data_IF_533783859427
#
_entry.id   IF_533783859427
#
_cell.length_a   1.000
_cell.length_b   1.000
_cell.length_c   1.000
_cell.angle_alpha   90.00
_cell.angle_beta   90.00
_cell.angle_gamma   90.00
#
_symmetry.space_group_name_H-M   'P 1'
#
loop_
_entity.id
_entity.type
_entity.pdbx_description
1 polymer ?
#
# COMPACT_ATOMS: atom_id res chain seq x y z
N UNK A 1 -9.65 26.05 6.47
CA UNK A 1 -9.66 25.66 4.77
C UNK A 1 -10.04 23.78 3.96
N UNK A 2 -9.65 23.12 4.52
CA UNK A 2 -9.95 21.47 4.37
C UNK A 2 -10.66 21.16 4.84
N UNK A 3 -12.38 21.21 5.59
CA UNK A 3 -13.59 21.20 5.34
C UNK A 3 -14.37 21.52 4.60
N UNK A 4 -14.09 23.21 4.15
CA UNK A 4 -14.75 23.99 3.26
C UNK A 4 -14.16 23.20 2.35
N UNK A 5 -13.09 22.74 1.72
CA UNK A 5 -12.76 22.35 0.65
C UNK A 5 -13.81 20.76 0.68
N UNK A 6 -13.81 20.27 1.01
CA UNK A 6 -14.34 18.47 0.95
C UNK A 6 -16.14 19.21 0.97
N UNK A 7 -16.76 19.70 1.84
CA UNK A 7 -17.80 20.31 1.85
C UNK A 7 -18.25 20.52 0.43
N UNK A 8 -17.01 21.46 -0.23
CA UNK A 8 -17.56 22.10 -1.64
C UNK A 8 -17.52 20.94 -2.29
N UNK A 9 -16.62 20.15 -3.01
CA UNK A 9 -15.97 19.41 -3.92
C UNK A 9 -17.43 18.39 -3.70
N UNK A 10 -17.99 17.31 -2.15
CA UNK A 10 -18.76 16.99 -2.29
C UNK A 10 -20.45 17.16 -2.55
N UNK A 11 -20.53 18.43 -2.38
CA UNK A 11 -22.02 19.33 -2.36
C UNK A 11 -22.14 19.36 -4.12
N UNK A 12 -21.08 19.81 -4.74
CA UNK A 12 -21.34 19.91 -6.09
C UNK A 12 -20.72 18.42 -7.35
N UNK A 13 -20.33 17.59 -6.80
CA UNK A 13 -19.65 16.46 -7.60
C UNK A 13 -19.89 15.36 -6.79
N UNK A 14 -21.14 14.58 -6.81
CA UNK A 14 -21.63 13.43 -6.16
C UNK A 14 -20.57 12.71 -7.22
N UNK A 15 -20.04 11.43 -6.27
CA UNK A 15 -19.67 10.30 -6.53
C UNK A 15 -17.69 10.04 -6.22
N UNK A 16 -17.27 11.56 -6.55
CA UNK A 16 -15.91 11.94 -6.50
C UNK A 16 -15.34 11.46 -4.83
N UNK A 17 -14.09 11.08 -5.01
CA UNK A 17 -13.59 10.98 -3.42
C UNK A 17 -12.27 11.92 -3.55
N UNK A 18 -11.95 12.38 -2.21
CA UNK A 18 -10.86 13.11 -2.01
C UNK A 18 -10.18 12.00 -0.76
N UNK A 19 -8.91 11.72 -1.20
CA UNK A 19 -7.64 11.18 -0.33
C UNK A 19 -6.90 11.86 0.18
N UNK A 20 -6.46 11.77 1.66
CA UNK A 20 -5.76 12.39 2.59
C UNK A 20 -4.83 10.96 2.84
N UNK A 21 -3.25 11.93 2.35
CA UNK A 21 -2.03 11.36 3.80
C UNK A 21 -2.11 11.77 4.42
N UNK A 22 -2.04 11.38 5.74
CA UNK A 22 -1.92 12.32 7.19
C UNK A 22 -0.89 11.31 7.88
N UNK A 23 -0.16 11.56 8.91
CA UNK A 23 1.18 10.52 9.26
C UNK A 23 0.97 11.25 10.52
N UNK A 24 0.41 11.94 11.21
CA UNK A 24 0.24 12.48 12.69
C UNK A 24 -0.54 12.33 14.03
N UNK A 25 -1.48 10.83 13.07
CA UNK A 25 -2.53 10.05 14.11
C UNK A 25 -3.61 11.43 14.45
N UNK A 26 -4.22 12.14 13.27
CA UNK A 26 -5.29 12.88 13.57
C UNK A 26 -6.57 12.98 13.53
N UNK A 27 -7.28 12.66 14.34
CA UNK A 27 -8.25 11.81 14.22
C UNK A 27 -9.53 12.29 13.33
N UNK A 28 -10.34 11.18 12.60
CA UNK A 28 -11.86 11.84 12.38
C UNK A 28 -11.67 12.60 10.91
N UNK A 29 -10.24 12.14 10.19
CA UNK A 29 -9.49 12.50 8.68
C UNK A 29 -10.74 12.47 7.72
N UNK A 30 -11.15 11.23 7.84
CA UNK A 30 -12.03 10.65 6.75
C UNK A 30 -13.57 10.57 7.24
N UNK A 31 -13.73 11.41 8.13
CA UNK A 31 -15.43 11.74 8.57
C UNK A 31 -16.11 12.61 8.31
N UNK A 32 -17.23 12.84 8.05
CA UNK A 32 -17.85 14.20 7.98
C UNK A 32 -17.60 15.03 8.46
N UNK A 33 -17.74 16.48 7.85
CA UNK A 33 -17.60 17.68 8.43
C UNK A 33 -18.37 17.85 9.68
N UNK A 34 -19.74 17.63 9.80
CA UNK A 34 -20.62 17.99 10.65
C UNK A 34 -20.52 16.84 12.16
N UNK A 35 -19.87 15.83 11.74
CA UNK A 35 -19.46 15.37 12.82
C UNK A 35 -17.86 15.53 13.25
N UNK A 36 -17.54 16.90 13.29
CA UNK A 36 -16.20 17.56 13.69
C UNK A 36 -14.80 16.43 12.95
N UNK A 37 -15.06 15.81 11.85
CA UNK A 37 -13.75 15.59 10.46
C UNK A 37 -13.18 16.41 9.76
N UNK A 38 -12.34 15.96 9.06
CA UNK A 38 -11.63 16.76 8.40
C UNK A 38 -12.44 16.87 6.90
N UNK A 39 -13.70 15.81 6.80
CA UNK A 39 -14.27 15.43 5.15
C UNK A 39 -13.79 14.64 3.77
N UNK A 40 -12.78 14.31 4.31
CA UNK A 40 -11.90 13.02 3.23
C UNK A 40 -12.91 12.03 3.16
N UNK A 41 -12.73 11.80 1.76
CA UNK A 41 -13.62 9.80 2.20
C UNK A 41 -12.62 8.97 2.41
N UNK A 42 -11.49 8.93 1.99
CA UNK A 42 -10.58 8.01 2.63
C UNK A 42 -9.08 9.09 3.46
N UNK A 43 -8.62 7.48 3.90
CA UNK A 43 -7.21 8.21 4.69
C UNK A 43 -6.05 7.08 3.95
N UNK A 44 -4.93 7.29 3.57
CA UNK A 44 -3.89 6.38 3.72
C UNK A 44 -3.75 5.53 4.97
N UNK A 45 -3.84 4.64 5.12
CA UNK A 45 -3.21 3.93 6.15
C UNK A 45 -1.73 3.57 6.47
N UNK A 46 -1.00 4.70 6.45
CA UNK A 46 0.68 4.60 6.58
C UNK A 46 1.20 3.34 7.54
N UNK A 47 0.19 3.10 8.63
CA UNK A 47 0.19 2.63 9.70
C UNK A 47 0.94 0.86 8.81
N UNK A 48 -0.42 0.61 8.27
CA UNK A 48 -0.82 -0.86 7.48
C UNK A 48 0.65 -1.31 7.11
N UNK A 49 1.36 0.03 5.81
CA UNK A 49 1.98 0.10 4.79
C UNK A 49 3.18 -0.34 6.06
N UNK A 50 3.62 0.64 6.73
CA UNK A 50 4.90 0.18 7.88
C UNK A 50 5.20 -0.68 8.17
N UNK A 51 4.05 -1.16 8.92
CA UNK A 51 4.17 -2.33 9.29
C UNK A 51 4.02 -4.01 8.74
N UNK A 52 3.37 -3.62 7.91
CA UNK A 52 3.52 -4.58 6.88
C UNK A 52 4.90 -5.44 6.13
N UNK A 53 5.43 -4.00 5.45
CA UNK A 53 6.66 -3.79 4.67
C UNK A 53 7.54 -4.59 5.67
N UNK A 54 7.88 -3.84 6.76
CA UNK A 54 9.09 -4.62 7.69
C UNK A 54 8.93 -5.73 8.32
N UNK A 55 7.06 -6.58 8.45
CA UNK A 55 7.35 -7.69 8.60
C UNK A 55 7.62 -8.35 7.60
N UNK A 56 7.45 -8.44 6.12
CA UNK A 56 7.98 -9.62 5.20
C UNK A 56 9.03 -9.06 4.96
N UNK A 57 9.61 -7.84 5.34
CA UNK A 57 11.40 -7.99 4.78
C UNK A 57 12.46 -8.90 6.15
N UNK A 58 11.72 -9.58 7.05
CA UNK A 58 12.37 -9.92 7.85
C UNK A 58 12.46 -11.55 7.69
N UNK A 59 13.31 -12.32 7.65
CA UNK A 59 13.68 -13.79 7.37
C UNK A 59 12.49 -14.60 8.03
N UNK A 60 11.89 -15.46 7.49
CA UNK A 60 11.00 -16.52 7.89
C UNK A 60 10.67 -16.70 9.34
N UNK A 61 12.16 -17.15 9.41
CA UNK A 61 12.24 -18.18 10.82
C UNK A 61 12.12 -16.71 12.18
N UNK A 62 12.03 -15.54 11.94
CA UNK A 62 12.12 -14.54 13.28
C UNK A 62 10.91 -13.43 12.95
N UNK A 63 9.78 -13.69 11.82
CA UNK A 63 8.15 -13.57 11.31
C UNK A 63 7.62 -14.13 13.25
N UNK A 64 7.95 -14.94 13.41
CA UNK A 64 7.09 -15.38 14.74
C UNK A 64 7.25 -14.32 15.72
N UNK A 65 8.39 -13.54 16.02
CA UNK A 65 8.63 -12.63 17.40
C UNK A 65 7.85 -11.16 16.86
N UNK A 66 7.24 -11.00 15.36
CA UNK A 66 6.72 -9.73 14.88
C UNK A 66 5.48 -9.89 14.58
N UNK A 67 4.48 -11.07 15.12
CA UNK A 67 3.58 -11.53 14.68
C UNK A 67 2.54 -10.01 14.74
N UNK A 68 2.38 -9.19 15.69
CA UNK A 68 1.56 -7.75 15.58
C UNK A 68 2.05 -7.05 14.69
N UNK A 69 2.86 -6.77 13.63
CA UNK A 69 2.85 -6.04 12.64
C UNK A 69 1.89 -6.59 11.63
N UNK A 70 1.54 -7.69 11.46
CA UNK A 70 0.17 -7.67 10.48
C UNK A 70 -0.96 -7.99 11.02
N UNK A 71 -0.80 -7.80 12.51
CA UNK A 71 -2.15 -7.95 13.18
C UNK A 71 -2.71 -6.94 14.02
N UNK A 72 -1.78 -6.16 14.55
CA UNK A 72 -1.90 -4.67 15.12
C UNK A 72 -3.43 -3.75 14.24
N UNK A 73 -2.97 -3.71 12.89
CA UNK A 73 -3.18 -2.40 12.03
C UNK A 73 -5.12 -3.07 12.07
N UNK A 74 -5.69 -4.50 12.29
CA UNK A 74 -7.08 -5.04 12.29
C UNK A 74 -7.42 -4.23 13.62
N UNK A 75 -6.79 -4.22 14.60
CA UNK A 75 -7.40 -3.13 15.78
C UNK A 75 -8.18 -1.84 15.43
N UNK A 76 -7.32 -0.92 14.40
CA UNK A 76 -8.25 0.55 13.83
C UNK A 76 -8.46 0.79 12.71
N UNK A 77 -8.45 -0.69 12.09
CA UNK A 77 -8.96 -0.51 10.38
C UNK A 77 -10.29 -0.37 10.07
N UNK A 78 -11.14 -0.21 11.12
CA UNK A 78 -12.41 0.75 11.07
C UNK A 78 -12.20 1.68 11.43
N UNK A 79 -11.53 2.47 12.29
CA UNK A 79 -11.32 3.65 12.76
C UNK A 79 -11.55 4.88 11.55
N UNK A 80 -10.98 4.63 10.51
CA UNK A 80 -11.25 5.79 9.20
C UNK A 80 -11.84 4.83 7.95
N UNK A 81 -11.55 5.43 6.74
CA UNK A 81 -12.10 5.04 5.61
C UNK A 81 -11.03 4.46 5.02
N UNK A 82 -10.06 3.80 5.38
CA UNK A 82 -8.38 3.20 4.86
C UNK A 82 -8.87 2.98 3.37
N UNK A 83 -7.38 3.51 2.71
CA UNK A 83 -6.94 2.93 1.36
C UNK A 83 -5.65 2.30 1.96
N UNK A 84 -5.02 1.37 1.70
CA UNK A 84 -3.40 0.60 1.71
C UNK A 84 -2.91 1.18 0.63
N UNK A 85 -1.90 1.73 1.31
CA UNK A 85 -0.89 2.42 -0.08
C UNK A 85 0.20 1.21 0.09
N UNK A 86 0.77 1.19 -1.40
CA UNK A 86 1.86 0.76 -1.76
C UNK A 86 3.01 1.82 -2.76
N UNK A 87 2.88 2.54 -2.56
CA UNK A 87 3.04 3.82 -3.42
C UNK A 87 4.26 4.12 -3.91
N UNK A 88 4.51 5.14 -4.79
CA UNK A 88 5.67 5.22 -5.14
C UNK A 88 6.77 5.59 -4.41
N UNK A 89 6.43 6.10 -2.89
CA UNK A 89 7.60 6.96 -2.08
C UNK A 89 8.32 5.29 -1.14
N UNK A 90 8.02 4.31 -1.57
CA UNK A 90 8.35 3.02 -0.86
C UNK A 90 9.29 2.46 -1.71
N UNK A 91 9.34 2.95 -3.16
CA UNK A 91 10.60 2.32 -4.35
C UNK A 91 11.40 2.98 -4.81
N UNK A 92 11.97 3.81 -3.49
CA UNK A 92 12.90 5.20 -4.72
C UNK A 92 14.00 5.36 -3.28
N UNK A 93 14.71 6.01 -3.58
CA UNK A 93 15.53 6.76 -2.27
C UNK A 93 16.58 5.58 -1.38
N UNK A 94 16.92 4.19 -2.34
CA UNK A 94 17.68 3.36 -1.72
C UNK A 94 16.48 2.57 -0.86
N UNK A 95 15.51 2.80 -0.55
CA UNK A 95 14.20 1.99 0.18
C UNK A 95 14.32 1.01 -0.64
N UNK A 96 14.77 0.07 -1.95
CA UNK A 96 14.61 -0.69 -2.70
C UNK A 96 13.42 -1.26 -3.40
N UNK A 97 12.87 -1.93 -4.24
CA UNK A 97 11.31 -2.48 -4.87
C UNK A 97 10.65 -3.08 -3.92
N UNK A 98 9.63 -3.34 -4.12
CA UNK A 98 8.76 -3.99 -3.14
C UNK A 98 9.38 -5.66 -3.16
N UNK A 99 9.50 -6.34 -4.79
CA UNK A 99 10.52 -7.66 -4.79
C UNK A 99 11.40 -7.52 -3.57
N UNK A 100 12.46 -6.26 -3.63
CA UNK A 100 13.77 -6.21 -2.93
C UNK A 100 13.59 -6.13 -1.68
N UNK A 101 12.71 -5.68 -1.14
CA UNK A 101 12.18 -5.87 0.16
C UNK A 101 11.96 -7.14 0.56
N UNK A 102 11.51 -8.08 0.27
CA UNK A 102 11.49 -9.56 0.43
C UNK A 102 12.72 -10.22 1.16
N UNK A 103 12.72 -10.93 1.88
CA UNK A 103 13.80 -12.53 2.57
C UNK A 103 13.69 -13.17 1.65
N UNK A 104 15.06 -13.48 2.09
CA UNK A 104 15.07 -15.06 0.84
C UNK A 104 16.06 -15.26 0.03
N UNK A 105 16.11 -16.13 -0.95
CA UNK A 105 16.56 -16.45 -2.17
C UNK A 105 15.11 -15.88 -2.93
N UNK A 106 15.65 -15.39 -4.52
CA UNK A 106 15.23 -15.41 -5.79
C UNK A 106 13.44 -15.85 -5.42
N UNK A 107 13.59 -16.98 -5.47
CA UNK A 107 11.98 -17.50 -5.38
C UNK A 107 11.53 -17.49 -4.46
N UNK A 108 12.23 -17.39 -2.88
CA UNK A 108 11.33 -17.23 -1.77
C UNK A 108 10.88 -15.37 -1.62
N UNK A 109 11.53 -14.77 -2.69
CA UNK A 109 11.36 -12.99 -2.92
C UNK A 109 10.09 -13.33 -3.53
N UNK A 110 9.36 -13.72 -4.41
CA UNK A 110 8.86 -13.82 -5.47
C UNK A 110 7.48 -14.44 -4.91
N UNK A 111 7.75 -15.61 -4.06
CA UNK A 111 6.76 -15.81 -3.34
C UNK A 111 5.91 -15.74 -2.39
N UNK A 112 6.96 -14.40 -1.36
CA UNK A 112 6.53 -13.59 -0.82
C UNK A 112 5.70 -12.60 -1.30
N UNK A 113 6.31 -11.96 -2.11
CA UNK A 113 5.73 -10.94 -2.90
C UNK A 113 3.97 -11.25 -3.03
N UNK A 114 3.81 -12.46 -3.44
CA UNK A 114 2.52 -12.73 -3.87
C UNK A 114 1.81 -13.25 -2.62
N UNK A 115 2.44 -13.86 -1.32
CA UNK A 115 1.68 -14.20 -0.31
C UNK A 115 1.14 -12.65 0.09
N UNK A 116 2.33 -11.68 0.32
CA UNK A 116 1.69 -10.00 0.60
C UNK A 116 0.48 -9.47 -0.03
N UNK A 117 0.99 -9.91 -1.66
CA UNK A 117 -0.62 -8.88 -2.32
C UNK A 117 -1.83 -9.53 -2.20
N UNK A 118 -1.75 -10.98 -1.77
CA UNK A 118 -3.38 -11.96 -1.15
C UNK A 118 -3.33 -11.37 -0.03
N UNK A 119 -2.89 -11.10 0.86
CA UNK A 119 -3.05 -10.83 2.29
C UNK A 119 -3.36 -9.28 2.23
N UNK A 120 -2.68 -8.33 1.45
CA UNK A 120 -3.25 -6.97 1.05
C UNK A 120 -4.60 -6.80 0.76
N UNK A 121 -4.86 -7.74 -0.82
CA UNK A 121 -6.15 -7.97 -1.20
C UNK A 121 -7.46 -8.25 -0.11
N UNK A 122 -6.81 -9.11 0.76
CA UNK A 122 -8.02 -9.92 1.94
C UNK A 122 -8.03 -8.92 3.03
N UNK A 123 -7.39 -7.61 3.22
CA UNK A 123 -6.77 -6.88 4.49
C UNK A 123 -8.34 -5.84 4.02
N UNK A 124 -9.19 -5.47 4.85
CA UNK A 124 -9.99 -4.42 4.96
C UNK A 124 -9.22 -2.92 4.97
N UNK A 125 -10.38 -2.37 3.45
CA UNK A 125 -9.69 -1.15 2.97
C UNK A 125 -9.47 -1.36 1.64
N UNK A 126 -9.38 -0.07 1.20
CA UNK A 126 -8.85 0.17 -0.69
C UNK A 126 -7.98 -0.42 -0.83
N UNK A 127 -7.20 -0.65 -2.09
CA UNK A 127 -5.98 -0.72 -2.87
C UNK A 127 -5.25 0.31 -3.05
N UNK A 128 -3.71 0.25 -3.09
CA UNK A 128 -3.11 1.52 -4.10
C UNK A 128 -1.69 0.76 -4.17
N UNK A 129 -1.59 0.00 -6.03
CA UNK A 129 0.00 -0.47 -6.13
C UNK A 129 0.71 0.83 -7.27
N UNK A 130 1.47 0.59 -6.79
CA UNK A 130 2.54 1.60 -7.41
C UNK A 130 2.86 1.23 -8.71
N UNK A 131 3.35 1.78 -9.98
CA UNK A 131 3.44 1.27 -11.05
C UNK A 131 4.63 0.10 -11.51
N UNK A 132 4.90 -0.94 -11.61
CA UNK A 132 6.32 -1.47 -12.15
C UNK A 132 6.09 -3.01 -10.89
N UNK A 133 5.13 -2.39 -9.85
CA UNK A 133 5.44 -3.58 -8.44
C UNK A 133 4.18 -4.27 -8.87
N UNK A 134 3.86 -4.32 -10.06
CA UNK A 134 2.32 -5.48 -10.59
C UNK A 134 2.94 -6.64 -10.96
N UNK A 135 4.26 -6.50 -11.58
CA UNK A 135 5.19 -7.25 -12.11
C UNK A 135 6.66 -7.85 -11.64
N UNK A 136 6.83 -7.15 -10.59
CA UNK A 136 7.69 -7.03 -9.69
C UNK A 136 8.85 -6.67 -10.07
N UNK A 137 9.23 -5.32 -10.54
CA UNK A 137 10.39 -4.45 -10.88
C UNK A 137 11.30 -5.02 -10.38
N UNK A 138 12.67 -4.97 -10.58
CA UNK A 138 13.50 -5.27 -9.90
C UNK A 138 14.77 -3.97 -9.51
N UNK A 139 14.69 -2.86 -10.25
CA UNK A 139 15.54 -1.64 -10.07
C UNK A 139 14.60 -0.65 -9.32
N UNK A 140 15.04 0.35 -8.61
CA UNK A 140 13.79 0.87 -8.10
C UNK A 140 13.46 1.96 -9.07
N UNK A 141 12.00 2.47 -8.82
CA UNK A 141 11.02 3.37 -10.00
C UNK A 141 12.20 4.62 -10.08
N UNK A 142 12.60 5.50 -11.37
CA UNK A 142 12.89 6.66 -11.83
C UNK A 142 11.74 6.90 -12.90
N UNK A 143 11.58 8.05 -12.85
CA UNK A 143 10.95 9.07 -13.41
C UNK A 143 12.07 9.68 -14.02
N UNK A 144 13.30 9.22 -14.83
CA UNK A 144 13.59 9.29 -16.00
C UNK A 144 13.97 8.30 -17.07
N UNK A 145 13.30 7.13 -16.75
CA UNK A 145 13.41 6.07 -17.32
C UNK A 145 11.96 5.49 -17.27
N UNK A 146 11.77 4.51 -18.61
CA UNK A 146 10.55 3.72 -18.85
C UNK A 146 10.92 2.29 -17.44
N UNK A 147 9.66 2.22 -17.26
CA UNK A 147 9.47 0.64 -16.68
C UNK A 147 10.19 -0.46 -17.44
N UNK A 148 10.64 -1.20 -16.65
CA UNK A 148 11.83 -2.86 -17.03
C UNK A 148 10.62 -3.52 -17.68
N UNK A 149 10.02 -3.05 -18.96
CA UNK A 149 9.11 -3.89 -18.97
C UNK A 149 9.25 -5.38 -19.62
N UNK A 150 10.45 -5.37 -20.54
CA UNK A 150 11.26 -6.41 -20.77
C UNK A 150 11.23 -7.85 -19.59
N UNK A 151 11.43 -7.57 -18.23
CA UNK A 151 10.54 -8.59 -17.33
C UNK A 151 9.61 -9.06 -17.28
N UNK A 152 8.38 -9.05 -18.07
CA UNK A 152 7.66 -9.50 -18.29
C UNK A 152 7.58 -10.73 -19.20
N UNK A 153 9.30 -11.03 -20.18
CA UNK A 153 9.40 -12.08 -21.03
C UNK A 153 9.89 -13.30 -19.78
N UNK A 154 10.29 -13.15 -19.07
CA UNK A 154 10.44 -14.15 -17.72
C UNK A 154 9.74 -14.73 -16.72
N UNK A 155 9.33 -15.99 -16.73
CA UNK A 155 8.29 -16.55 -16.33
C UNK A 155 7.92 -15.75 -14.87
N UNK A 156 8.77 -15.51 -13.92
CA UNK A 156 8.72 -15.19 -12.33
C UNK A 156 8.13 -13.99 -12.26
N UNK A 157 8.35 -12.84 -13.07
CA UNK A 157 7.46 -11.74 -13.27
C UNK A 157 5.99 -11.65 -14.00
N UNK A 158 5.98 -12.18 -14.97
CA UNK A 158 4.10 -13.00 -15.57
C UNK A 158 3.79 -13.72 -14.21
N UNK A 159 4.50 -14.08 -13.51
CA UNK A 159 3.72 -15.13 -12.38
C UNK A 159 2.98 -13.67 -11.52
N UNK A 160 3.34 -12.94 -10.91
CA UNK A 160 3.23 -11.82 -10.25
C UNK A 160 1.83 -10.96 -10.57
N UNK A 161 2.01 -10.60 -12.46
CA UNK A 161 1.09 -9.82 -13.04
C UNK A 161 0.02 -10.70 -13.14
N UNK A 162 0.30 -12.01 -13.30
CA UNK A 162 -1.18 -13.09 -13.40
C UNK A 162 -1.74 -13.00 -11.87
N UNK A 163 -0.86 -12.92 -11.08
CA UNK A 163 -1.37 -13.13 -9.53
C UNK A 163 -2.35 -11.96 -9.14
N UNK A 164 -1.67 -10.37 -9.54
CA UNK A 164 -2.24 -9.18 -9.24
C UNK A 164 -3.69 -9.14 -10.47
N UNK A 165 -3.26 -9.48 -11.45
CA UNK A 165 -4.83 -10.03 -12.36
C UNK A 165 -6.17 -10.46 -11.80
N UNK A 166 -5.63 -11.98 -11.21
CA UNK A 166 -6.94 -13.10 -10.74
C UNK A 166 -6.93 -12.36 -9.78
#
# INVERSE_FOLDING_TARGET
FLQKMNKEVYGHHPGVVTIAEESTSWPKVSRPVHEGGLGFGFKWNMGFMHDTLEYFSKEPIYRKHHHNDITFGLVYAFSENFVLPLSHDEVVHGKGTLLGKMAGDDWQKFATLRAYYAFMWGYPGKKLLFMGQEFAQRREWSEARALDWDLLDHAPHRGIWQTVRD
#
